data_IF_361226824950
#
_entry.id   IF_361226824950
#
_cell.length_a   1.000
_cell.length_b   1.000
_cell.length_c   1.000
_cell.angle_alpha   90.00
_cell.angle_beta   90.00
_cell.angle_gamma   90.00
#
_symmetry.space_group_name_H-M   'P 1'
#
loop_
_entity.id
_entity.type
_entity.pdbx_description
1 polymer ?
#
# COMPACT_ATOMS: atom_id res chain seq x y z
N UNK A 1 74.03 -7.73 -52.20
CA UNK A 1 72.94 -7.15 -52.33
C UNK A 1 71.81 -7.51 -50.95
N UNK A 2 71.59 -6.71 -50.26
CA UNK A 2 71.01 -7.74 -49.08
C UNK A 2 69.68 -6.93 -49.43
N UNK A 3 68.42 -7.80 -49.67
CA UNK A 3 66.92 -7.61 -49.99
C UNK A 3 66.27 -7.59 -48.56
N UNK A 4 66.20 -6.31 -48.21
CA UNK A 4 65.21 -6.40 -46.78
C UNK A 4 63.95 -6.59 -47.02
N UNK A 5 63.29 -8.17 -46.59
CA UNK A 5 62.15 -7.97 -46.63
C UNK A 5 61.10 -7.37 -46.17
N UNK A 6 60.27 -6.76 -46.54
CA UNK A 6 59.28 -6.07 -45.46
C UNK A 6 58.03 -7.08 -44.85
N UNK A 7 58.20 -6.80 -43.41
CA UNK A 7 57.26 -6.97 -42.57
C UNK A 7 55.98 -6.82 -42.54
N UNK A 8 55.01 -7.45 -42.89
CA UNK A 8 53.71 -7.40 -43.51
C UNK A 8 52.97 -7.34 -41.99
N UNK A 9 52.22 -6.11 -41.37
CA UNK A 9 51.66 -5.77 -40.66
C UNK A 9 50.95 -7.17 -40.34
N UNK A 10 50.66 -7.25 -38.87
CA UNK A 10 49.93 -8.23 -38.59
C UNK A 10 48.65 -7.94 -38.23
N UNK A 11 47.06 -8.77 -39.52
CA UNK A 11 46.02 -8.00 -38.94
C UNK A 11 45.82 -8.09 -37.87
N UNK A 12 45.10 -7.15 -37.33
CA UNK A 12 44.18 -6.67 -35.78
C UNK A 12 43.26 -7.60 -35.72
N UNK A 13 43.49 -8.89 -34.72
CA UNK A 13 42.37 -10.15 -34.57
C UNK A 13 41.08 -9.11 -34.23
N UNK A 14 39.97 -9.01 -35.35
CA UNK A 14 38.49 -8.69 -34.31
C UNK A 14 37.69 -9.30 -33.55
N UNK A 15 38.26 -9.02 -32.21
CA UNK A 15 37.73 -10.17 -31.56
C UNK A 15 35.90 -10.05 -31.47
N UNK A 16 35.57 -10.89 -30.99
CA UNK A 16 34.31 -10.70 -31.05
C UNK A 16 33.51 -10.65 -29.80
N UNK A 17 34.15 -10.36 -28.53
CA UNK A 17 33.89 -10.16 -27.32
C UNK A 17 33.13 -9.18 -27.72
N UNK A 18 32.94 -7.31 -28.27
CA UNK A 18 31.74 -6.72 -28.93
C UNK A 18 29.92 -7.58 -29.16
N UNK A 19 30.51 -8.39 -29.74
CA UNK A 19 29.21 -9.19 -30.17
C UNK A 19 28.57 -9.92 -28.93
N UNK A 20 29.45 -10.63 -27.73
CA UNK A 20 29.33 -11.38 -27.25
C UNK A 20 28.51 -10.21 -25.71
N UNK A 21 29.09 -9.14 -25.49
CA UNK A 21 29.07 -8.13 -24.89
C UNK A 21 27.45 -7.53 -24.45
N UNK A 22 27.57 -7.48 -26.61
CA UNK A 22 26.22 -7.08 -26.86
C UNK A 22 24.64 -8.05 -26.68
N UNK A 23 25.10 -9.17 -26.78
CA UNK A 23 24.15 -10.60 -26.82
C UNK A 23 23.92 -10.40 -25.11
N UNK A 24 24.71 -10.51 -24.41
CA UNK A 24 24.52 -10.57 -22.62
C UNK A 24 23.37 -9.37 -22.61
N UNK A 25 23.91 -8.14 -23.07
CA UNK A 25 23.04 -6.72 -22.53
C UNK A 25 21.72 -7.37 -22.94
N UNK A 26 21.54 -7.57 -24.30
CA UNK A 26 20.20 -7.90 -25.13
C UNK A 26 19.38 -9.01 -23.59
N UNK A 27 20.12 -9.90 -23.77
CA UNK A 27 20.02 -11.34 -22.75
C UNK A 27 19.69 -10.45 -21.34
N UNK A 28 20.21 -10.03 -20.71
CA UNK A 28 20.17 -9.36 -19.46
C UNK A 28 18.99 -8.48 -19.12
N UNK A 29 18.38 -7.76 -20.23
CA UNK A 29 17.36 -6.61 -20.41
C UNK A 29 16.03 -7.33 -20.18
N UNK A 30 15.90 -8.47 -21.29
CA UNK A 30 15.05 -9.66 -21.69
C UNK A 30 14.68 -9.94 -20.38
N UNK A 31 15.82 -10.90 -19.88
CA UNK A 31 15.46 -11.58 -18.46
C UNK A 31 14.86 -10.62 -17.23
N UNK A 32 15.33 -9.49 -17.19
CA UNK A 32 14.61 -8.27 -16.52
C UNK A 32 13.36 -7.86 -16.39
N UNK A 33 12.70 -7.87 -18.29
CA UNK A 33 11.63 -7.59 -18.29
C UNK A 33 10.84 -8.89 -18.22
N UNK A 34 11.25 -10.14 -18.49
CA UNK A 34 10.65 -11.14 -18.02
C UNK A 34 10.45 -11.29 -16.71
N UNK A 35 11.39 -11.23 -15.89
CA UNK A 35 11.20 -11.54 -14.26
C UNK A 35 10.31 -10.15 -14.00
N UNK A 36 9.75 -9.31 -14.24
CA UNK A 36 9.07 -8.05 -13.82
C UNK A 36 7.79 -8.47 -14.17
N UNK A 37 7.90 -8.79 -15.35
CA UNK A 37 6.16 -9.41 -15.54
C UNK A 37 5.71 -10.61 -14.83
N UNK A 38 6.81 -11.63 -14.42
CA UNK A 38 6.33 -12.43 -13.86
C UNK A 38 6.01 -12.03 -12.44
N UNK A 39 6.74 -11.11 -11.84
CA UNK A 39 6.13 -10.84 -10.30
C UNK A 39 4.87 -10.27 -10.74
N UNK A 40 4.61 -8.83 -11.94
CA UNK A 40 3.36 -8.56 -11.63
C UNK A 40 1.91 -9.82 -12.18
N UNK A 41 2.06 -10.35 -12.74
CA UNK A 41 1.10 -11.63 -12.95
C UNK A 41 1.09 -12.14 -11.53
N UNK A 42 1.97 -12.47 -10.86
CA UNK A 42 1.47 -13.54 -9.60
C UNK A 42 0.95 -11.93 -8.34
N UNK A 43 1.28 -11.28 -8.64
CA UNK A 43 0.79 -9.75 -7.58
C UNK A 43 -0.76 -9.35 -8.24
N UNK A 44 -1.12 -9.61 -9.32
CA UNK A 44 -2.19 -9.55 -9.89
C UNK A 44 -3.18 -10.79 -9.15
N UNK A 45 -2.58 -12.05 -8.97
CA UNK A 45 -3.66 -13.06 -8.67
C UNK A 45 -3.93 -12.53 -6.88
N UNK A 46 -3.47 -12.04 -6.13
CA UNK A 46 -3.71 -11.56 -5.03
C UNK A 46 -4.75 -10.67 -4.74
N UNK A 47 -5.50 -10.84 -3.66
CA UNK A 47 -6.63 -9.81 -3.48
C UNK A 47 -6.10 -8.72 -2.31
N UNK A 48 -6.32 -7.71 -3.27
CA UNK A 48 -5.68 -6.79 -2.70
C UNK A 48 -6.80 -5.71 -1.59
N UNK A 49 -7.71 -6.25 -1.81
CA UNK A 49 -8.85 -5.60 -1.03
C UNK A 49 -9.05 -4.96 0.19
N UNK A 50 -8.53 -6.38 1.27
CA UNK A 50 -8.17 -6.26 2.96
C UNK A 50 -6.99 -5.33 2.59
N UNK A 51 -5.85 -4.77 2.13
CA UNK A 51 -5.06 -4.15 2.41
C UNK A 51 -5.57 -2.78 2.15
N UNK A 52 -5.91 -2.74 1.10
CA UNK A 52 -6.75 -1.12 0.54
C UNK A 52 -7.49 -0.69 1.49
N UNK A 53 -8.54 -1.50 1.58
CA UNK A 53 -9.69 -1.22 2.87
C UNK A 53 -9.03 -1.21 4.65
N UNK A 54 -7.73 -1.23 4.48
CA UNK A 54 -7.25 -1.13 5.96
C UNK A 54 -6.50 0.28 5.90
N UNK A 55 -5.56 0.68 4.76
CA UNK A 55 -5.00 1.36 4.00
C UNK A 55 -5.56 3.33 4.59
N UNK A 56 -6.90 2.68 3.68
CA UNK A 56 -7.33 3.99 3.34
C UNK A 56 -8.34 4.24 4.32
N UNK A 57 -8.70 3.34 5.44
CA UNK A 57 -8.96 3.48 6.15
C UNK A 57 -8.49 4.59 7.40
N UNK A 58 -6.55 4.06 7.32
CA UNK A 58 -5.68 4.29 8.15
C UNK A 58 -5.13 6.10 7.74
N UNK A 59 -5.24 6.14 6.53
CA UNK A 59 -5.48 7.35 5.92
C UNK A 59 -6.68 8.68 6.07
N UNK A 60 -7.85 8.16 6.32
CA UNK A 60 -8.41 9.05 7.13
C UNK A 60 -8.94 9.59 8.98
N UNK A 61 -8.13 8.33 9.38
CA UNK A 61 -7.83 8.86 10.71
C UNK A 61 -6.74 9.13 10.95
N UNK A 62 -6.19 9.44 10.45
CA UNK A 62 -4.37 10.51 10.18
C UNK A 62 -5.10 11.32 9.86
N UNK A 63 -6.22 11.89 8.60
CA UNK A 63 -5.83 13.05 8.50
C UNK A 63 -7.10 13.86 9.33
N UNK A 64 -8.01 12.91 10.68
CA UNK A 64 -8.52 13.79 11.63
C UNK A 64 -7.29 14.02 12.64
N UNK A 65 -6.13 13.55 13.08
CA UNK A 65 -5.12 13.90 13.91
C UNK A 65 -4.71 14.86 13.21
N UNK A 66 -4.20 15.39 12.03
CA UNK A 66 -3.60 16.32 10.93
C UNK A 66 -4.67 17.51 11.12
N UNK A 67 -5.65 17.32 11.10
CA UNK A 67 -6.80 18.56 11.17
C UNK A 67 -6.67 19.05 12.65
N UNK A 68 -6.60 18.46 13.69
CA UNK A 68 -6.17 18.88 14.86
C UNK A 68 -4.77 19.36 15.43
N UNK A 69 -3.45 19.13 14.79
CA UNK A 69 -2.73 19.55 14.77
C UNK A 69 -2.69 20.97 14.12
N UNK A 70 -3.46 21.37 12.91
CA UNK A 70 -3.78 22.23 12.22
C UNK A 70 -4.74 23.41 12.92
N UNK A 71 -5.11 23.21 14.35
CA UNK A 71 -6.31 23.63 14.66
C UNK A 71 -7.53 23.52 13.58
N UNK A 72 -7.76 22.83 12.69
CA UNK A 72 -9.02 22.83 11.63
C UNK A 72 -10.00 21.76 12.06
N UNK A 73 -10.63 22.04 13.61
CA UNK A 73 -11.67 20.87 13.76
C UNK A 73 -13.01 21.76 13.44
N UNK A 74 -13.29 22.18 12.56
CA UNK A 74 -14.95 22.47 12.07
C UNK A 74 -15.37 21.29 11.82
N UNK A 75 -16.73 21.16 11.76
CA UNK A 75 -17.52 20.33 11.56
C UNK A 75 -17.26 19.92 9.96
N UNK A 76 -16.99 21.10 9.12
CA UNK A 76 -16.76 20.77 7.51
C UNK A 76 -15.13 20.27 7.32
N UNK A 77 -14.20 20.21 8.15
CA UNK A 77 -13.16 19.85 7.73
C UNK A 77 -12.87 18.07 8.62
N UNK A 78 -13.53 17.66 9.42
CA UNK A 78 -13.72 16.92 9.63
C UNK A 78 -14.68 15.28 9.17
N UNK A 79 -16.09 15.85 9.33
CA UNK A 79 -16.98 14.90 9.03
C UNK A 79 -16.85 14.30 8.11
N UNK A 80 -16.14 15.28 6.84
CA UNK A 80 -15.83 14.00 5.65
C UNK A 80 -15.19 12.94 6.14
N UNK A 81 -14.33 13.04 6.69
CA UNK A 81 -13.10 11.83 7.37
C UNK A 81 -14.15 10.81 7.74
N UNK A 82 -14.90 11.29 8.91
CA UNK A 82 -15.75 10.50 9.76
C UNK A 82 -16.39 9.58 8.66
N UNK A 83 -17.61 10.08 7.62
CA UNK A 83 -18.24 9.74 6.55
C UNK A 83 -17.55 8.47 6.11
N UNK A 84 -16.42 8.75 5.19
CA UNK A 84 -15.89 7.64 4.11
C UNK A 84 -15.45 6.90 5.17
N UNK A 85 -15.04 7.00 6.66
CA UNK A 85 -14.54 6.07 7.86
C UNK A 85 -15.49 5.31 7.93
N UNK A 86 -17.02 5.20 7.70
CA UNK A 86 -18.43 5.11 8.10
C UNK A 86 -18.82 4.06 6.99
N UNK A 87 -18.56 4.26 5.90
CA UNK A 87 -18.89 3.74 4.64
C UNK A 87 -17.87 2.86 4.77
N UNK A 88 -16.35 3.10 4.65
CA UNK A 88 -15.73 1.90 4.81
C UNK A 88 -15.26 0.82 5.66
N UNK A 89 -16.20 1.19 6.87
CA UNK A 89 -16.64 0.25 7.53
C UNK A 89 -17.29 -0.89 7.61
N UNK A 90 -17.80 -1.06 6.19
CA UNK A 90 -19.19 -1.71 5.93
C UNK A 90 -18.35 -3.23 4.80
N UNK A 91 -17.26 -2.61 4.21
CA UNK A 91 -16.37 -2.80 4.07
C UNK A 91 -15.47 -3.98 4.60
N UNK A 92 -15.39 -4.34 5.63
CA UNK A 92 -14.03 -4.87 6.64
C UNK A 92 -15.29 -6.68 6.75
N UNK A 93 -16.21 -6.83 6.69
CA UNK A 93 -16.45 -8.18 6.79
C UNK A 93 -16.32 -8.85 4.87
N UNK A 94 -16.66 -8.17 4.04
CA UNK A 94 -16.63 -8.49 2.46
C UNK A 94 -14.93 -8.55 2.33
N UNK A 95 -14.22 -7.81 2.88
CA UNK A 95 -12.73 -7.69 2.98
C UNK A 95 -12.43 -9.13 3.29
N UNK A 96 -12.60 -9.55 4.46
CA UNK A 96 -11.88 -10.84 5.24
C UNK A 96 -12.59 -11.73 5.19
N UNK A 97 -13.12 -12.21 4.15
CA UNK A 97 -14.04 -13.71 3.75
C UNK A 97 -13.67 -14.69 4.01
N UNK A 98 -11.68 -14.88 4.84
CA UNK A 98 -11.84 -16.19 5.72
C UNK A 98 -11.63 -15.70 7.37
N UNK A 99 -12.13 -14.78 7.92
CA UNK A 99 -12.35 -14.49 9.13
C UNK A 99 -14.01 -14.20 9.18
N UNK A 100 -15.07 -14.65 8.15
CA UNK A 100 -16.32 -14.02 7.98
C UNK A 100 -17.24 -15.20 9.25
N UNK A 101 -16.40 -16.17 9.75
CA UNK A 101 -17.37 -16.96 10.79
C UNK A 101 -16.71 -16.68 11.73
N UNK A 102 -15.36 -16.24 12.21
CA UNK A 102 -14.79 -16.06 13.46
C UNK A 102 -15.97 -14.62 14.18
N UNK A 103 -16.59 -15.12 15.39
CA UNK A 103 -17.15 -14.12 16.19
C UNK A 103 -16.76 -12.76 16.43
N UNK A 104 -15.61 -12.84 17.42
CA UNK A 104 -14.70 -12.17 17.32
C UNK A 104 -14.95 -10.48 16.30
N UNK A 105 -14.15 -11.49 14.68
CA UNK A 105 -14.02 -10.32 14.20
C UNK A 105 -15.12 -9.82 13.79
N UNK A 106 -16.26 -10.63 13.41
CA UNK A 106 -17.59 -9.73 13.16
C UNK A 106 -18.20 -8.53 14.61
N UNK A 107 -17.37 -9.03 15.73
CA UNK A 107 -17.40 -8.15 16.78
C UNK A 107 -16.97 -6.98 16.69
N UNK A 108 -15.81 -6.76 16.31
CA UNK A 108 -14.59 -5.80 16.42
C UNK A 108 -15.48 -4.97 15.15
N UNK A 109 -15.71 -5.62 13.67
CA UNK A 109 -16.33 -4.67 12.63
C UNK A 109 -17.57 -4.12 13.33
N UNK A 110 -18.95 -4.35 14.06
CA UNK A 110 -19.77 -4.04 14.67
C UNK A 110 -19.53 -2.82 15.49
N UNK A 111 -18.08 -3.15 16.47
CA UNK A 111 -18.03 -1.83 17.58
C UNK A 111 -16.79 -0.74 16.76
N UNK A 112 -16.37 -0.98 15.57
CA UNK A 112 -15.96 0.01 14.89
C UNK A 112 -17.12 1.01 13.68
N UNK A 113 -18.23 0.23 13.28
CA UNK A 113 -19.80 0.64 13.08
C UNK A 113 -20.07 1.77 13.89
N UNK A 114 -20.10 0.84 15.20
CA UNK A 114 -21.28 1.71 16.03
C UNK A 114 -20.72 3.02 16.70
N UNK A 115 -19.11 3.13 16.94
CA UNK A 115 -18.31 4.23 17.08
C UNK A 115 -18.42 5.21 16.05
N UNK A 116 -18.21 4.83 15.05
CA UNK A 116 -18.34 5.95 13.35
C UNK A 116 -19.93 6.46 13.57
N UNK A 117 -20.61 5.91 13.50
CA UNK A 117 -22.51 5.82 13.62
C UNK A 117 -22.62 7.08 15.48
N UNK A 118 -21.96 6.64 16.05
CA UNK A 118 -21.54 7.84 17.45
C UNK A 118 -21.19 9.03 16.47
N UNK A 119 -20.29 8.88 16.46
CA UNK A 119 -19.15 10.30 15.87
C UNK A 119 -20.42 11.26 15.01
N UNK A 120 -21.23 10.33 13.98
CA UNK A 120 -21.85 10.82 12.89
C UNK A 120 -22.93 11.80 13.55
N UNK A 121 -23.66 10.76 14.30
CA UNK A 121 -24.76 11.47 15.26
C UNK A 121 -24.49 12.78 16.04
N UNK A 122 -23.13 12.98 16.46
CA UNK A 122 -22.51 13.62 17.43
C UNK A 122 -21.63 14.28 17.23
N UNK A 123 -21.25 14.72 15.63
CA UNK A 123 -20.28 15.38 14.81
C UNK A 123 -19.48 16.12 16.33
N UNK A 124 -18.00 15.71 16.63
CA UNK A 124 -17.52 17.04 17.20
C UNK A 124 -17.52 18.38 16.69
N UNK A 125 -17.26 19.31 17.78
CA UNK A 125 -17.62 20.65 17.14
C UNK A 125 -16.16 21.57 17.85
N UNK A 126 -15.32 20.90 17.89
CA UNK A 126 -14.01 21.26 18.69
C UNK A 126 -12.76 20.31 18.74
N UNK A 127 -11.80 21.10 18.81
CA UNK A 127 -10.23 19.52 18.75
C UNK A 127 -10.05 18.84 19.71
N UNK A 128 -10.98 19.22 21.00
CA UNK A 128 -10.51 18.71 22.17
C UNK A 128 -12.02 17.34 21.42
N UNK A 129 -13.28 17.72 21.04
CA UNK A 129 -13.93 16.37 20.17
C UNK A 129 -13.56 15.83 19.62
N UNK A 130 -12.75 16.51 18.48
CA UNK A 130 -11.92 15.23 17.34
C UNK A 130 -10.96 14.82 18.22
N UNK A 131 -10.49 15.22 18.69
CA UNK A 131 -9.08 14.05 19.34
C UNK A 131 -9.95 13.01 20.21
N UNK A 132 -10.87 12.53 20.94
CA UNK A 132 -11.34 11.83 21.69
C UNK A 132 -11.94 11.40 20.83
N UNK A 133 -13.04 11.55 19.50
CA UNK A 133 -13.42 10.99 18.52
C UNK A 133 -12.01 10.00 17.65
N UNK A 134 -11.09 10.30 17.51
CA UNK A 134 -10.07 10.16 16.58
C UNK A 134 -9.40 8.75 17.54
N UNK A 135 -9.14 9.17 19.35
CA UNK A 135 -8.73 7.83 19.62
C UNK A 135 -9.57 7.01 19.86
N UNK A 136 -11.07 7.26 20.25
CA UNK A 136 -11.98 6.11 20.21
C UNK A 136 -11.93 4.93 18.60
N UNK A 137 -11.69 5.73 17.38
CA UNK A 137 -11.43 5.01 16.13
C UNK A 137 -10.32 4.59 16.34
N UNK A 138 -9.39 5.12 16.94
CA UNK A 138 -7.97 4.29 17.13
C UNK A 138 -7.94 3.10 17.89
N UNK A 139 -8.82 3.27 18.97
CA UNK A 139 -9.03 1.72 20.02
C UNK A 139 -9.95 0.83 19.08
N UNK A 140 -10.53 1.31 18.47
CA UNK A 140 -11.25 -0.26 17.60
C UNK A 140 -10.53 -0.34 16.63
N UNK A 141 -9.54 0.12 15.60
CA UNK A 141 -8.83 0.11 15.22
C UNK A 141 -7.34 -1.40 15.64
N UNK A 142 -6.98 -1.06 16.73
CA UNK A 142 -5.96 -1.36 17.63
C UNK A 142 -6.41 -2.66 18.23
N UNK A 143 -8.04 -2.78 18.36
CA UNK A 143 -8.71 -3.80 19.21
C UNK A 143 -8.93 -4.95 17.97
N UNK A 144 -9.02 -4.53 16.65
CA UNK A 144 -9.17 -5.68 15.80
C UNK A 144 -7.76 -6.06 15.36
N UNK A 145 -7.09 -5.20 15.26
CA UNK A 145 -5.66 -5.53 14.43
C UNK A 145 -4.73 -6.48 15.80
N UNK A 146 -5.26 -6.21 17.21
CA UNK A 146 -4.33 -7.05 18.20
C UNK A 146 -5.11 -8.73 18.23
N UNK A 147 -6.11 -9.10 17.51
CA UNK A 147 -6.53 -10.15 17.59
C UNK A 147 -6.45 -10.69 16.24
N UNK A 148 -6.24 -10.15 14.98
CA UNK A 148 -5.88 -10.78 13.93
C UNK A 148 -4.32 -10.04 12.93
N UNK A 149 -3.99 -8.92 13.17
CA UNK A 149 -2.58 -8.78 12.76
C UNK A 149 -1.25 -9.42 12.97
N UNK A 150 -1.75 -10.38 14.19
CA UNK A 150 0.06 -10.74 14.58
C UNK A 150 0.72 -10.54 13.79
#
# INVERSE_FOLDING_TARGET
MSDTQPTAAAPKRKGNGSKYLFLFLIGLVGGVVATVMAMRALDQRKDHFPDSVMHVQAWHLGELSGKVKQNRCAATDTLPHIKALRTMADDLDPAFPSLKDDQRFSQHSAKMRAALDNALANPPVSCAGVTTVAEQIGEACKACHQDFRG
#
